data_IF_181511355519
#
_entry.id   IF_181511355519
#
_cell.length_a   1.000
_cell.length_b   1.000
_cell.length_c   1.000
_cell.angle_alpha   90.00
_cell.angle_beta   90.00
_cell.angle_gamma   90.00
#
_symmetry.space_group_name_H-M   'P 1'
#
loop_
_entity.id
_entity.type
_entity.pdbx_description
1 polymer ?
#
# COMPACT_ATOMS: atom_id res chain seq x y z
N UNK A 1 -0.65 7.82 -24.71
CA UNK A 1 0.55 6.89 -23.53
C UNK A 1 -0.31 5.66 -22.88
N UNK A 2 0.96 4.87 -22.14
CA UNK A 2 0.16 3.13 -22.07
C UNK A 2 0.02 3.17 -20.63
N UNK A 3 -0.83 2.53 -20.07
CA UNK A 3 -0.80 2.42 -18.81
C UNK A 3 0.70 2.42 -17.83
N UNK A 4 1.21 1.26 -18.37
CA UNK A 4 2.89 1.11 -17.91
C UNK A 4 3.93 2.23 -18.06
N UNK A 5 3.43 3.04 -18.72
CA UNK A 5 4.13 4.47 -19.15
C UNK A 5 3.76 5.70 -17.90
N UNK A 6 2.61 5.55 -17.54
CA UNK A 6 1.85 6.13 -16.60
C UNK A 6 2.31 6.01 -15.31
N UNK A 7 2.12 4.46 -14.87
CA UNK A 7 3.02 4.44 -13.96
C UNK A 7 4.11 4.07 -13.81
N UNK A 8 4.93 3.94 -14.61
CA UNK A 8 6.13 4.56 -14.57
C UNK A 8 6.68 5.93 -14.15
N UNK A 9 5.75 6.85 -14.07
CA UNK A 9 5.77 8.44 -13.68
C UNK A 9 5.64 8.22 -12.08
N UNK A 10 5.09 7.13 -11.15
CA UNK A 10 4.63 7.04 -10.35
C UNK A 10 6.04 6.21 -10.07
N UNK A 11 6.73 5.85 -10.07
CA UNK A 11 7.95 4.62 -9.85
C UNK A 11 8.75 5.26 -8.33
N UNK A 12 9.28 6.48 -8.72
CA UNK A 12 10.44 6.85 -7.50
C UNK A 12 9.26 7.47 -6.31
N UNK A 13 7.81 7.22 -6.41
CA UNK A 13 6.90 7.71 -5.25
C UNK A 13 6.57 6.67 -4.58
N UNK A 14 6.46 5.76 -5.45
CA UNK A 14 5.83 3.96 -5.53
C UNK A 14 7.12 3.21 -4.64
N UNK A 15 8.63 3.41 -4.56
CA UNK A 15 9.84 3.09 -4.60
C UNK A 15 9.61 3.84 -2.64
N UNK A 16 9.67 5.09 -2.84
CA UNK A 16 9.39 5.49 -1.60
C UNK A 16 8.52 5.43 -0.38
N UNK A 17 7.42 4.69 -1.15
CA UNK A 17 6.58 4.16 -0.15
C UNK A 17 6.68 2.66 0.14
N UNK A 18 7.26 1.85 -0.92
CA UNK A 18 8.02 0.65 -0.17
C UNK A 18 8.68 0.79 0.87
N UNK A 19 9.68 1.28 1.13
CA UNK A 19 11.26 1.55 1.53
C UNK A 19 10.12 1.93 2.77
N UNK A 20 9.29 3.06 3.27
CA UNK A 20 8.91 3.65 4.16
C UNK A 20 7.96 2.51 5.37
N UNK A 21 7.37 1.90 4.57
CA UNK A 21 6.61 0.53 4.79
C UNK A 21 7.30 -0.44 5.16
N UNK A 22 8.50 -0.78 4.32
CA UNK A 22 9.60 -1.68 5.01
C UNK A 22 10.27 -1.84 6.16
N UNK A 23 11.17 -0.05 6.29
CA UNK A 23 11.62 0.43 7.64
C UNK A 23 10.73 0.53 8.55
N UNK A 24 9.24 0.15 8.66
CA UNK A 24 8.39 0.28 9.97
C UNK A 24 7.51 -1.08 10.04
N UNK A 25 7.92 -2.48 9.91
CA UNK A 25 7.65 -3.30 9.57
C UNK A 25 6.17 -3.35 11.06
N UNK A 26 5.28 -3.84 11.17
CA UNK A 26 4.27 -4.31 11.55
C UNK A 26 3.47 -5.97 11.71
N UNK A 27 3.38 -6.49 12.62
CA UNK A 27 2.74 -7.88 12.77
C UNK A 27 1.41 -7.91 12.39
N UNK A 28 0.78 -8.64 11.55
CA UNK A 28 -0.73 -8.67 11.69
C UNK A 28 -2.02 -8.72 13.07
N UNK A 29 -2.76 -7.93 12.09
CA UNK A 29 -3.53 -7.05 13.79
C UNK A 29 -2.87 -6.00 14.09
N UNK A 30 -1.82 -5.29 13.88
CA UNK A 30 -0.92 -4.47 14.99
C UNK A 30 -0.59 -3.38 13.74
N UNK A 31 -0.99 -3.26 12.61
CA UNK A 31 -0.45 -2.63 11.39
C UNK A 31 -0.98 -1.51 11.27
N UNK A 32 -0.66 -0.71 12.60
CA UNK A 32 -1.63 0.67 12.86
C UNK A 32 -1.26 1.60 11.96
N UNK A 33 0.22 1.57 12.00
CA UNK A 33 1.29 2.80 10.88
C UNK A 33 0.93 2.29 9.41
N UNK A 34 1.16 1.35 9.10
CA UNK A 34 0.65 0.79 7.69
C UNK A 34 -0.54 1.03 7.45
N UNK A 35 -1.55 1.22 8.27
CA UNK A 35 -3.09 1.29 7.81
C UNK A 35 -2.81 2.84 7.74
N UNK A 36 -2.47 3.70 9.13
CA UNK A 36 -2.75 4.89 8.42
C UNK A 36 -1.98 5.82 7.59
N UNK A 37 -0.94 5.19 7.10
CA UNK A 37 -0.30 5.19 6.24
C UNK A 37 -0.88 5.49 4.10
N UNK A 38 -1.44 3.86 4.42
CA UNK A 38 -2.57 3.24 3.72
C UNK A 38 -3.82 4.27 3.19
N UNK A 39 -4.83 4.88 4.69
CA UNK A 39 -5.72 5.40 4.28
C UNK A 39 -5.39 7.10 3.56
N UNK A 40 -4.41 7.52 4.41
CA UNK A 40 -3.51 8.91 3.93
C UNK A 40 -3.25 9.05 2.21
N UNK A 41 -2.60 7.81 1.80
CA UNK A 41 -2.47 8.18 0.40
C UNK A 41 -3.95 7.99 -0.42
N UNK A 42 -4.78 6.92 -0.07
CA UNK A 42 -6.26 7.29 -0.77
C UNK A 42 -6.57 8.04 -0.58
N UNK A 43 -6.64 8.51 0.37
CA UNK A 43 -7.38 10.41 0.64
C UNK A 43 -6.99 11.19 -0.25
N UNK A 44 -5.43 11.63 -0.39
CA UNK A 44 -4.53 12.49 -1.56
C UNK A 44 -4.95 12.34 -2.63
N UNK A 45 -5.22 11.03 -2.93
CA UNK A 45 -5.69 10.51 -4.24
C UNK A 45 -7.41 10.91 -4.64
N UNK A 46 -7.66 11.44 -3.62
CA UNK A 46 -9.37 11.39 -3.98
C UNK A 46 -10.24 10.49 -3.48
N UNK A 47 -9.95 9.32 -2.90
CA UNK A 47 -10.26 8.38 -2.97
C UNK A 47 -11.74 7.88 -1.66
N UNK A 48 -12.27 7.17 -1.44
CA UNK A 48 -13.69 7.17 -0.63
C UNK A 48 -12.66 6.04 0.15
N UNK A 49 -12.67 6.22 1.36
CA UNK A 49 -12.15 5.44 1.90
C UNK A 49 -12.70 4.69 3.32
N UNK A 50 -13.10 3.33 3.73
CA UNK A 50 -13.57 2.53 5.12
C UNK A 50 -12.57 2.65 6.13
N UNK A 51 -12.66 2.23 7.04
CA UNK A 51 -11.48 1.70 7.74
C UNK A 51 -12.13 0.54 9.13
N UNK A 52 -11.59 0.13 9.71
CA UNK A 52 -11.62 -0.47 10.64
C UNK A 52 -12.03 -2.33 10.53
N UNK A 53 -12.00 -2.50 9.14
CA UNK A 53 -12.07 -4.42 9.36
C UNK A 53 -11.22 -4.93 9.59
N UNK A 54 -11.13 -6.07 10.51
CA UNK A 54 -10.49 -6.46 10.74
C UNK A 54 -9.13 -6.09 11.60
N UNK A 55 -9.59 -4.31 12.49
CA UNK A 55 -8.78 -3.81 12.85
C UNK A 55 -8.24 -2.29 12.79
N UNK A 56 -7.37 -3.15 11.22
CA UNK A 56 -6.44 -2.36 10.53
C UNK A 56 -6.66 -2.59 8.98
N UNK A 57 -7.59 -2.95 8.66
CA UNK A 57 -7.78 -3.07 7.24
C UNK A 57 -8.56 -1.58 6.78
N UNK A 58 -8.41 -1.33 5.56
CA UNK A 58 -8.83 -0.34 4.98
C UNK A 58 -9.42 -0.24 3.64
N UNK A 59 -10.68 -0.29 3.71
CA UNK A 59 -11.13 0.19 1.85
C UNK A 59 -11.22 1.61 1.05
N UNK A 60 -10.32 1.33 0.11
CA UNK A 60 -10.91 2.27 -0.57
C UNK A 60 -11.86 1.89 -1.95
N UNK A 61 -12.69 2.75 -2.15
CA UNK A 61 -13.95 3.03 -3.07
C UNK A 61 -14.09 3.98 -4.27
N UNK A 62 -13.67 3.58 -5.52
CA UNK A 62 -13.71 4.36 -6.83
C UNK A 62 -14.79 4.11 -7.39
N UNK A 63 -15.66 5.42 -7.30
CA UNK A 63 -16.86 5.41 -7.89
C UNK A 63 -17.09 5.77 -9.78
N UNK A 64 -17.05 4.82 -10.44
CA UNK A 64 -17.23 5.34 -12.15
C UNK A 64 -18.44 4.49 -12.75
N UNK A 65 -20.10 5.34 -13.04
CA UNK A 65 -20.72 4.90 -13.10
C UNK A 65 -21.85 3.55 -12.12
N UNK A 66 -22.63 2.70 -13.19
CA UNK A 66 -22.92 2.00 -12.61
C UNK A 66 -22.17 0.11 -13.44
N UNK A 67 -22.76 -1.05 -13.07
CA UNK A 67 -22.22 -1.91 -13.45
C UNK A 67 -21.13 -2.85 -12.34
N UNK A 68 -21.08 -3.87 -12.39
CA UNK A 68 -20.51 -4.49 -11.76
C UNK A 68 -19.21 -3.75 -11.09
N UNK A 69 -18.63 -4.36 -9.40
CA UNK A 69 -17.21 -4.22 -8.94
C UNK A 69 -16.61 -5.19 -9.00
N UNK A 70 -15.02 -4.86 -8.67
CA UNK A 70 -13.60 -5.21 -8.62
C UNK A 70 -13.40 -4.95 -7.38
N UNK A 71 -13.14 -6.26 -6.81
CA UNK A 71 -11.99 -5.94 -5.84
C UNK A 71 -10.97 -6.12 -6.25
N UNK A 72 -9.76 -5.48 -5.69
CA UNK A 72 -8.21 -5.75 -5.27
C UNK A 72 -7.95 -5.28 -3.99
N UNK A 73 -6.77 -6.48 -3.58
CA UNK A 73 -6.60 -6.82 -2.17
C UNK A 73 -4.77 -6.76 -2.35
N UNK A 74 -4.47 -6.35 -1.00
CA UNK A 74 -3.18 -6.32 -0.40
C UNK A 74 -2.73 -6.40 0.74
N UNK A 75 -2.10 -7.25 1.05
CA UNK A 75 -1.95 -7.43 2.68
C UNK A 75 -0.85 -5.93 3.12
N UNK A 76 -0.99 -6.20 4.45
CA UNK A 76 -0.14 -4.91 5.25
C UNK A 76 1.16 -5.56 6.49
N UNK A 77 0.76 -7.12 6.55
CA UNK A 77 1.80 -7.36 8.05
C UNK A 77 2.78 -7.85 7.28
N UNK A 78 3.71 -7.71 8.62
CA UNK A 78 5.42 -8.12 8.63
C UNK A 78 5.40 -9.42 8.83
N UNK A 79 6.37 -10.48 9.15
CA UNK A 79 6.86 -10.94 9.73
C UNK A 79 7.22 -11.38 11.14
N UNK A 80 7.54 -12.12 12.12
CA UNK A 80 8.17 -11.62 13.53
C UNK A 80 9.45 -12.08 13.46
N UNK A 81 10.24 -12.03 12.55
CA UNK A 81 12.32 -12.56 11.75
C UNK A 81 12.82 -11.27 11.98
N UNK A 82 14.01 -11.21 12.34
CA UNK A 82 14.97 -10.30 12.40
C UNK A 82 15.39 -9.90 11.21
N UNK A 83 15.60 -8.63 10.82
CA UNK A 83 16.58 -8.81 9.25
C UNK A 83 17.27 -8.20 9.71
N UNK A 84 18.43 -8.80 8.73
CA UNK A 84 20.15 -8.64 8.63
C UNK A 84 20.88 -7.81 7.54
N UNK A 85 19.88 -7.13 6.67
CA UNK A 85 20.53 -6.08 5.84
C UNK A 85 20.76 -5.00 7.08
N UNK A 86 21.52 -4.45 5.61
CA UNK A 86 22.19 -3.13 6.26
C UNK A 86 21.92 -1.87 5.22
N UNK A 87 21.32 -2.26 4.54
CA UNK A 87 20.96 -0.86 4.00
C UNK A 87 20.13 0.57 4.26
N UNK A 88 20.14 1.29 4.32
CA UNK A 88 19.07 2.84 5.01
C UNK A 88 17.65 2.48 5.02
N UNK A 89 16.73 1.66 4.73
CA UNK A 89 15.67 1.00 4.60
C UNK A 89 15.29 -0.18 5.44
N UNK A 90 16.42 -0.75 5.74
CA UNK A 90 15.98 -1.64 6.86
C UNK A 90 15.76 -1.45 7.81
N UNK A 91 14.96 -2.76 8.75
CA UNK A 91 13.70 -2.35 9.60
C UNK A 91 14.29 -1.67 10.57
N UNK A 92 13.45 -0.32 11.11
CA UNK A 92 14.08 -0.27 12.38
C UNK A 92 13.39 -0.78 13.72
N UNK A 93 12.37 -2.02 13.77
CA UNK A 93 12.12 -2.14 14.58
C UNK A 93 12.20 -4.06 14.75
N UNK A 94 13.06 -3.80 16.02
CA UNK A 94 13.74 -5.25 15.94
C UNK A 94 13.01 -6.35 16.14
N UNK A 95 13.38 -7.42 15.53
CA UNK A 95 12.55 -8.31 15.65
C UNK A 95 11.05 -8.69 14.36
N UNK A 96 10.87 -7.76 13.35
CA UNK A 96 10.35 -7.25 12.68
C UNK A 96 11.22 -7.38 11.37
N UNK A 97 10.18 -7.86 10.38
CA UNK A 97 10.62 -7.77 9.27
C UNK A 97 9.56 -8.42 7.90
N UNK A 98 9.80 -6.98 6.59
CA UNK A 98 8.82 -7.04 5.85
C UNK A 98 9.39 -8.49 5.14
N UNK A 99 9.28 -9.54 5.41
CA UNK A 99 10.20 -10.91 4.64
C UNK A 99 8.96 -11.30 3.69
N UNK A 100 7.62 -11.11 3.02
CA UNK A 100 6.85 -12.06 2.74
C UNK A 100 6.60 -11.17 1.07
N UNK A 101 6.84 -9.76 1.03
CA UNK A 101 7.33 -9.07 0.03
C UNK A 101 5.95 -8.18 0.46
N UNK A 102 4.91 -7.91 1.16
CA UNK A 102 3.54 -7.25 2.02
C UNK A 102 3.94 -5.79 1.32
N UNK A 103 5.35 -5.61 1.64
CA UNK A 103 5.27 -4.28 1.32
C UNK A 103 5.50 -3.28 -0.14
N UNK A 104 6.08 -4.15 -1.39
CA UNK A 104 5.87 -4.25 -2.31
C UNK A 104 3.96 -4.35 -2.79
N UNK A 105 3.57 -5.46 -2.10
CA UNK A 105 2.36 -5.58 -2.58
C UNK A 105 1.27 -4.29 -2.19
N UNK A 106 1.00 -3.72 -1.39
CA UNK A 106 0.67 -2.49 -0.83
C UNK A 106 1.12 -1.26 -1.55
N UNK A 107 2.43 -1.32 -1.88
CA UNK A 107 3.05 0.21 -2.88
C UNK A 107 2.29 -0.08 -4.08
N UNK A 108 2.22 -1.40 -4.55
CA UNK A 108 1.88 -1.62 -6.17
C UNK A 108 0.37 -1.27 -6.05
N UNK A 109 0.03 -2.20 -5.22
CA UNK A 109 -1.97 -1.53 -4.72
C UNK A 109 -2.14 -0.32 -4.91
N UNK A 110 -1.19 0.59 -4.30
CA UNK A 110 -1.23 2.43 -4.21
C UNK A 110 -1.43 2.95 -5.23
N UNK A 111 -0.34 2.43 -5.90
CA UNK A 111 -0.06 2.65 -7.78
C UNK A 111 -0.99 2.69 -8.48
N UNK A 112 -1.48 1.53 -7.93
CA UNK A 112 -2.90 1.12 -9.17
C UNK A 112 -4.20 1.97 -8.59
N UNK A 113 -3.93 2.76 -7.35
CA UNK A 113 -4.89 3.11 -7.04
C UNK A 113 -5.26 4.69 -7.30
N UNK A 114 -4.12 4.95 -7.58
CA UNK A 114 -3.59 6.38 -7.97
C UNK A 114 -3.80 6.58 -9.38
N UNK A 115 -3.51 5.86 -10.00
CA UNK A 115 -3.52 5.40 -11.71
C UNK A 115 -5.40 5.20 -12.09
N UNK A 116 -5.99 4.75 -11.28
CA UNK A 116 -7.31 4.21 -11.33
C UNK A 116 -8.15 6.08 -10.96
N UNK A 117 -8.06 6.60 -9.85
CA UNK A 117 -8.44 7.58 -9.76
C UNK A 117 -8.45 8.79 -10.65
N UNK A 118 -6.87 8.53 -11.23
CA UNK A 118 -7.33 9.95 -12.26
C UNK A 118 -7.09 9.67 -13.59
N UNK A 119 -7.61 8.43 -14.05
CA UNK A 119 -7.87 7.51 -15.37
C UNK A 119 -8.72 6.46 -15.14
N UNK A 120 -9.76 7.58 -15.31
CA UNK A 120 -11.09 6.62 -15.10
C UNK A 120 -12.11 6.61 -16.64
N UNK A 121 -11.30 5.29 -17.41
CA UNK A 121 -11.50 4.80 -18.44
C UNK A 121 -12.25 3.73 -18.39
N UNK A 122 -12.68 3.04 -17.43
CA UNK A 122 -13.60 1.71 -17.15
C UNK A 122 -14.62 2.11 -16.76
#
# INVERSE_FOLDING_TARGET
MTIINKINEFHDEMTAWRRDIHQHPELAYEENRTSDFVATKLEEFGIEIHRGLAKTGVVGTIRNGEGPAIGLRADLDALPLQEKNTFNHASSNPGKMHACGHDGHTAMLLGAAKYLASNKNF
#
